data_IF_089149048570
#
_entry.id   IF_089149048570
#
_cell.length_a   1.000
_cell.length_b   1.000
_cell.length_c   1.000
_cell.angle_alpha   90.00
_cell.angle_beta   90.00
_cell.angle_gamma   90.00
#
_symmetry.space_group_name_H-M   'P 1'
#
loop_
_entity.id
_entity.type
_entity.pdbx_description
1 polymer ?
#
# COMPACT_ATOMS: atom_id res chain seq x y z
N UNK A 1 -1.01 4.64 21.64
CA UNK A 1 -1.98 5.36 20.70
C UNK A 1 -1.75 4.06 19.50
N UNK A 2 -2.49 3.90 18.92
CA UNK A 2 -3.39 2.88 18.39
C UNK A 2 -2.64 3.55 16.72
N UNK A 3 -2.00 2.51 15.78
CA UNK A 3 -1.48 2.71 14.74
C UNK A 3 -0.05 3.15 14.46
N UNK A 4 1.11 2.76 15.22
CA UNK A 4 2.37 3.63 15.64
C UNK A 4 2.48 2.51 14.39
N UNK A 5 2.43 1.05 14.23
CA UNK A 5 3.12 0.10 13.17
C UNK A 5 2.81 0.80 11.68
N UNK A 6 1.61 1.23 11.46
CA UNK A 6 1.11 1.57 10.35
C UNK A 6 1.71 3.26 9.63
N UNK A 7 2.05 3.83 11.09
CA UNK A 7 3.28 5.21 10.76
C UNK A 7 4.45 4.89 10.34
N UNK A 8 5.18 3.55 11.30
CA UNK A 8 6.79 3.29 10.72
C UNK A 8 6.64 2.67 9.23
N UNK A 9 5.38 2.12 8.74
CA UNK A 9 5.87 1.57 7.24
C UNK A 9 5.42 2.66 6.48
N UNK A 10 5.36 4.11 6.20
CA UNK A 10 4.85 5.12 6.10
C UNK A 10 6.59 5.92 6.09
N UNK A 11 6.97 5.47 7.36
CA UNK A 11 8.30 6.25 7.75
C UNK A 11 9.03 5.89 6.82
N UNK A 12 9.69 4.73 7.22
CA UNK A 12 10.38 3.68 6.30
C UNK A 12 10.08 4.44 4.80
N UNK A 13 9.18 4.37 3.83
CA UNK A 13 9.04 4.94 2.78
C UNK A 13 9.59 6.36 2.25
N UNK A 14 9.07 6.97 3.30
CA UNK A 14 9.49 8.84 3.40
C UNK A 14 11.27 8.70 3.83
N UNK A 15 11.27 8.13 4.54
CA UNK A 15 13.06 8.31 4.47
C UNK A 15 14.14 8.07 3.59
N UNK A 16 13.52 7.13 2.52
CA UNK A 16 14.51 6.60 1.37
C UNK A 16 14.57 7.49 0.69
N UNK A 17 15.53 7.45 -0.77
CA UNK A 17 15.47 8.40 -2.19
C UNK A 17 14.32 8.49 -2.76
N UNK A 18 14.02 9.61 -3.45
CA UNK A 18 12.90 9.67 -4.23
C UNK A 18 13.23 8.49 -5.32
N UNK A 19 12.48 7.68 -5.89
CA UNK A 19 12.76 6.39 -6.71
C UNK A 19 13.64 5.51 -6.56
N UNK A 20 14.00 5.21 -4.80
CA UNK A 20 15.08 4.39 -4.95
C UNK A 20 13.54 3.22 -4.00
N UNK A 21 14.01 1.86 -4.61
CA UNK A 21 12.83 1.00 -4.09
C UNK A 21 14.09 -0.07 -2.98
N UNK A 22 13.18 0.06 -1.64
CA UNK A 22 13.46 -0.59 -0.93
C UNK A 22 12.89 -1.82 -0.82
N UNK A 23 13.24 -2.84 0.19
CA UNK A 23 12.68 -4.20 0.38
C UNK A 23 11.23 -4.44 1.08
N UNK A 24 10.51 -4.98 0.16
CA UNK A 24 9.50 -4.69 0.77
C UNK A 24 9.08 -5.23 1.96
N UNK A 25 8.56 -4.55 2.87
CA UNK A 25 8.54 -5.28 4.19
C UNK A 25 7.08 -5.59 4.79
N UNK A 26 7.08 -7.02 4.72
CA UNK A 26 6.17 -8.30 4.34
C UNK A 26 5.88 -8.23 6.30
N UNK A 27 6.37 -8.23 6.65
CA UNK A 27 6.66 -8.44 8.09
C UNK A 27 5.34 -7.39 9.10
N UNK A 28 6.10 -5.91 8.57
CA UNK A 28 5.30 -4.75 9.27
C UNK A 28 3.74 -4.76 8.82
N UNK A 29 4.07 -4.77 7.26
CA UNK A 29 2.34 -4.87 6.13
C UNK A 29 1.49 -5.83 7.20
N UNK A 30 2.05 -7.03 7.00
CA UNK A 30 1.26 -8.33 8.05
C UNK A 30 0.55 -7.90 9.41
N UNK A 31 1.55 -7.01 10.09
CA UNK A 31 1.73 -6.48 11.47
C UNK A 31 0.14 -5.63 11.41
N UNK A 32 0.22 -4.81 10.42
CA UNK A 32 -0.70 -3.67 10.53
C UNK A 32 -1.67 -4.32 9.79
N UNK A 33 -2.18 -5.07 8.92
CA UNK A 33 -3.05 -6.09 9.00
C UNK A 33 -3.66 -6.79 9.91
N UNK A 34 -2.87 -7.38 10.43
CA UNK A 34 -3.39 -7.77 11.66
C UNK A 34 -3.89 -6.81 12.67
N UNK A 35 -3.30 -5.85 12.75
CA UNK A 35 -3.81 -4.42 13.96
C UNK A 35 -5.35 -4.33 13.24
N UNK A 36 -5.95 -3.80 12.04
CA UNK A 36 -6.91 -3.64 11.32
C UNK A 36 -7.93 -5.25 11.85
N UNK A 37 -7.65 -6.33 11.71
CA UNK A 37 -8.55 -6.91 11.97
C UNK A 37 -9.08 -7.02 13.31
N UNK A 38 -8.06 -6.94 14.45
CA UNK A 38 -8.56 -6.78 15.65
C UNK A 38 -9.26 -5.84 15.54
N UNK A 39 -8.74 -4.18 15.13
CA UNK A 39 -9.71 -2.97 15.47
C UNK A 39 -11.47 -3.34 14.92
N UNK A 40 -11.33 -3.84 14.09
CA UNK A 40 -12.45 -4.06 13.33
C UNK A 40 -13.73 -5.50 14.30
N UNK A 41 -13.06 -6.39 14.85
CA UNK A 41 -13.63 -7.12 15.64
C UNK A 41 -14.03 -5.92 16.82
N UNK A 42 -12.85 -5.38 17.65
CA UNK A 42 -13.24 -5.08 19.06
C UNK A 42 -14.72 -3.91 18.31
N UNK A 43 -14.32 -3.06 17.41
CA UNK A 43 -15.24 -1.99 16.88
C UNK A 43 -17.15 -2.62 16.71
N UNK A 44 -16.87 -4.23 15.77
CA UNK A 44 -17.96 -4.74 16.38
C UNK A 44 -18.81 -5.32 17.30
N UNK A 45 -17.63 -5.99 18.29
CA UNK A 45 -18.54 -6.02 19.52
C UNK A 45 -18.95 -5.01 20.40
N UNK A 46 -18.14 -3.77 20.51
CA UNK A 46 -18.91 -2.39 20.43
C UNK A 46 -20.28 -2.23 19.50
N UNK A 47 -20.48 -2.34 19.03
CA UNK A 47 -21.56 -2.10 18.20
C UNK A 47 -22.45 -2.79 18.53
N UNK A 48 -22.69 -4.18 18.83
CA UNK A 48 -23.47 -4.99 18.73
C UNK A 48 -23.83 -4.72 20.53
N UNK A 49 -23.17 -4.56 21.33
CA UNK A 49 -23.23 -4.42 22.87
C UNK A 49 -23.97 -3.21 22.74
N UNK A 50 -24.19 -1.98 22.26
CA UNK A 50 -24.76 -0.53 22.28
C UNK A 50 -25.87 -1.53 21.51
N UNK A 51 -26.25 -1.99 20.40
CA UNK A 51 -27.84 -2.53 19.64
C UNK A 51 -28.41 -3.53 20.56
N UNK A 52 -27.50 -4.45 21.57
CA UNK A 52 -28.30 -4.81 23.03
C UNK A 52 -28.55 -4.62 23.87
N UNK A 53 -28.38 -2.97 23.98
CA UNK A 53 -28.40 -1.96 25.24
C UNK A 53 -29.97 -1.30 24.80
N UNK A 54 -29.89 -1.41 23.67
CA UNK A 54 -31.10 -0.51 22.87
C UNK A 54 -30.73 1.04 23.45
N UNK A 55 -29.23 1.66 22.81
CA UNK A 55 -28.64 2.63 22.83
C UNK A 55 -28.85 3.19 21.58
N UNK A 56 -29.46 4.00 21.52
CA UNK A 56 -29.34 5.13 20.37
C UNK A 56 -28.01 5.93 19.82
N UNK A 57 -27.15 5.21 18.53
CA UNK A 57 -25.69 5.69 18.64
C UNK A 57 -25.80 7.13 18.44
N UNK A 58 -27.16 7.88 17.75
CA UNK A 58 -27.14 9.21 17.03
C UNK A 58 -26.96 10.01 18.72
N UNK A 59 -27.66 9.76 19.91
CA UNK A 59 -27.82 10.59 20.58
C UNK A 59 -27.25 9.93 22.06
N UNK A 60 -26.40 8.62 21.92
CA UNK A 60 -25.62 8.62 23.23
C UNK A 60 -24.05 8.42 22.86
N UNK A 61 -23.55 9.31 23.84
CA UNK A 61 -21.90 9.50 23.67
C UNK A 61 -21.43 8.62 25.28
N UNK A 62 -21.65 7.64 25.43
CA UNK A 62 -21.47 6.96 26.38
C UNK A 62 -19.65 6.33 26.25
N UNK A 63 -19.39 5.79 27.11
CA UNK A 63 -17.54 5.10 26.74
C UNK A 63 -17.79 4.47 25.66
N UNK A 64 -18.11 3.10 25.23
CA UNK A 64 -18.82 2.49 24.37
C UNK A 64 -18.46 3.05 23.22
N UNK A 65 -19.62 4.25 22.76
CA UNK A 65 -19.29 5.27 21.65
C UNK A 65 -18.31 5.24 21.35
N UNK A 66 -17.20 5.93 21.98
CA UNK A 66 -15.96 6.79 21.88
C UNK A 66 -15.31 5.76 21.72
N UNK A 67 -15.09 4.24 22.33
CA UNK A 67 -14.66 3.32 21.81
C UNK A 67 -14.56 2.86 20.61
N UNK A 68 -15.50 2.95 20.10
CA UNK A 68 -16.31 2.67 18.34
C UNK A 68 -15.85 3.38 17.70
N UNK A 69 -15.67 4.45 17.72
CA UNK A 69 -15.26 5.69 17.34
C UNK A 69 -13.64 5.97 16.99
N UNK A 70 -13.24 5.30 17.87
CA UNK A 70 -11.43 5.09 18.53
C UNK A 70 -11.11 4.51 17.26
N UNK A 71 -11.78 2.64 17.71
CA UNK A 71 -11.51 1.89 16.79
C UNK A 71 -11.41 1.58 15.11
N UNK A 72 -13.18 2.40 14.53
CA UNK A 72 -13.22 3.39 13.34
C UNK A 72 -12.29 4.06 12.78
N UNK A 73 -11.89 4.90 13.43
CA UNK A 73 -10.65 6.19 12.91
C UNK A 73 -9.22 5.43 13.12
N UNK A 74 -8.90 4.92 13.60
CA UNK A 74 -7.53 3.78 13.54
C UNK A 74 -7.64 2.83 12.49
N UNK A 75 -9.09 2.16 11.61
CA UNK A 75 -8.98 1.52 10.82
C UNK A 75 -8.68 1.93 9.57
N UNK A 76 -9.70 3.30 9.17
CA UNK A 76 -9.53 4.27 8.61
C UNK A 76 -8.06 4.59 8.25
N UNK A 77 -7.64 5.08 9.59
CA UNK A 77 -5.98 5.51 9.32
C UNK A 77 -4.97 4.64 9.11
N UNK A 78 -5.30 3.28 9.30
CA UNK A 78 -4.62 2.11 9.34
C UNK A 78 -4.17 1.99 7.85
N UNK A 79 -5.94 1.87 6.76
CA UNK A 79 -6.20 1.60 5.80
C UNK A 79 -5.47 2.78 4.77
N UNK A 80 -5.44 3.62 5.10
CA UNK A 80 -4.89 5.00 4.32
C UNK A 80 -3.27 4.38 4.09
N UNK A 81 -2.93 4.36 5.49
CA UNK A 81 -1.35 4.29 5.67
C UNK A 81 -0.94 2.74 4.73
N UNK A 82 -1.44 1.97 4.78
CA UNK A 82 -0.83 0.58 3.79
C UNK A 82 -1.48 0.85 2.46
N UNK A 83 -2.58 1.77 2.30
CA UNK A 83 -2.31 2.30 0.25
C UNK A 83 -1.16 3.40 0.13
N UNK A 84 -1.88 3.93 1.05
CA UNK A 84 -0.31 4.99 0.85
C UNK A 84 1.15 4.20 0.18
N UNK A 85 1.73 3.12 1.34
CA UNK A 85 3.27 2.16 1.02
C UNK A 85 2.79 1.58 -0.26
N UNK A 86 1.64 0.87 -0.23
CA UNK A 86 1.50 0.06 -1.76
C UNK A 86 1.52 1.01 -2.99
N UNK A 87 0.57 1.82 -3.06
CA UNK A 87 0.93 3.10 -4.13
C UNK A 87 2.16 3.77 -4.62
N UNK A 88 2.60 3.76 -3.24
CA UNK A 88 4.42 4.52 -3.57
C UNK A 88 4.90 3.72 -4.03
N UNK A 89 5.07 2.51 -3.95
CA UNK A 89 5.85 1.11 -4.06
C UNK A 89 5.49 0.99 -6.17
N UNK A 90 3.91 0.52 -6.24
CA UNK A 90 3.57 0.52 -7.72
C UNK A 90 4.15 1.57 -8.55
N UNK A 91 4.37 3.20 -8.00
CA UNK A 91 4.43 4.18 -8.89
C UNK A 91 5.80 4.07 -9.16
N UNK A 92 6.97 3.77 -8.47
CA UNK A 92 7.87 3.34 -8.20
C UNK A 92 8.38 2.12 -9.43
N UNK A 93 7.83 0.83 -9.24
CA UNK A 93 7.60 -0.24 -10.41
C UNK A 93 7.30 0.12 -11.19
N UNK A 94 6.35 1.07 -11.81
CA UNK A 94 5.98 1.27 -13.03
C UNK A 94 7.44 2.18 -13.83
N UNK A 95 7.98 3.21 -13.11
CA UNK A 95 8.91 3.61 -13.42
C UNK A 95 10.55 2.78 -13.95
N UNK A 96 10.75 1.56 -13.30
CA UNK A 96 11.94 0.90 -13.22
C UNK A 96 11.63 0.30 -14.46
N UNK A 97 10.97 0.08 -15.61
CA UNK A 97 10.10 -0.54 -16.33
C UNK A 97 10.94 0.74 -17.94
N UNK A 98 10.69 1.86 -17.68
CA UNK A 98 11.23 2.94 -17.99
C UNK A 98 12.48 3.06 -18.21
N UNK A 99 13.34 2.77 -17.06
CA UNK A 99 14.32 3.04 -16.34
C UNK A 99 15.51 2.21 -16.82
N UNK A 100 14.78 0.57 -16.53
CA UNK A 100 15.84 -0.50 -16.78
C UNK A 100 15.20 -1.37 -18.23
N UNK A 101 13.82 -1.21 -18.84
CA UNK A 101 13.41 -1.83 -19.76
C UNK A 101 12.56 -3.39 -19.12
N UNK A 102 12.51 -3.65 -20.04
CA UNK A 102 11.11 -5.26 -19.24
C UNK A 102 11.92 -6.10 -18.40
N UNK A 103 13.16 -6.20 -18.79
CA UNK A 103 13.97 -7.33 -17.69
C UNK A 103 14.43 -6.88 -16.72
N UNK A 104 14.07 -7.60 -15.27
CA UNK A 104 14.22 -6.85 -13.84
C UNK A 104 15.36 -7.62 -13.63
N UNK A 105 17.01 -6.56 -12.82
CA UNK A 105 17.92 -7.63 -12.32
C UNK A 105 17.22 -8.32 -11.35
N UNK A 106 17.98 -9.13 -10.73
CA UNK A 106 18.05 -10.14 -9.44
C UNK A 106 17.99 -9.28 -8.40
N UNK A 107 18.52 -8.20 -8.13
CA UNK A 107 18.76 -7.38 -6.99
C UNK A 107 17.16 -7.07 -6.42
N UNK A 108 16.49 -6.54 -7.76
CA UNK A 108 15.28 -5.40 -7.66
C UNK A 108 14.56 -6.53 -7.85
N UNK A 109 14.67 -7.81 -8.05
CA UNK A 109 13.20 -8.94 -7.89
C UNK A 109 13.34 -9.29 -6.43
N UNK A 110 14.74 -9.54 -5.78
CA UNK A 110 14.80 -9.78 -4.49
C UNK A 110 14.24 -8.99 -3.51
N UNK A 111 13.92 -7.68 -3.89
CA UNK A 111 12.85 -6.91 -2.69
C UNK A 111 11.57 -6.68 -3.20
N UNK A 112 11.00 -7.56 -4.32
CA UNK A 112 9.61 -7.09 -4.28
C UNK A 112 9.10 -8.06 -3.93
N UNK A 113 7.81 -7.92 -3.70
CA UNK A 113 6.77 -8.99 -2.84
C UNK A 113 6.28 -9.78 -4.54
N UNK A 114 5.39 -11.07 -3.83
CA UNK A 114 5.27 -11.55 -5.13
C UNK A 114 4.09 -11.05 -6.07
N UNK A 115 3.27 -10.52 -5.70
CA UNK A 115 2.02 -9.79 -5.93
C UNK A 115 2.74 -8.42 -6.88
N UNK A 116 3.57 -7.36 -6.40
CA UNK A 116 4.44 -6.57 -7.43
C UNK A 116 5.28 -6.96 -8.92
N UNK A 117 5.87 -8.67 -8.33
CA UNK A 117 6.49 -9.14 -9.20
C UNK A 117 5.09 -9.48 -10.32
N UNK A 118 4.38 -9.82 -10.14
CA UNK A 118 2.78 -10.00 -10.76
C UNK A 118 3.03 -8.96 -11.63
N UNK A 119 2.29 -8.00 -10.89
CA UNK A 119 1.85 -6.46 -11.22
C UNK A 119 2.75 -6.07 -12.68
N UNK A 120 4.28 -6.33 -12.10
CA UNK A 120 5.43 -5.69 -13.27
C UNK A 120 5.17 -6.31 -14.90
N UNK A 121 4.85 -7.48 -14.45
CA UNK A 121 4.80 -8.59 -15.22
C UNK A 121 3.61 -7.80 -16.80
N UNK A 122 2.64 -8.22 -15.66
CA UNK A 122 1.21 -8.02 -16.08
C UNK A 122 1.48 -6.17 -16.95
N UNK A 123 1.97 -5.48 -16.19
CA UNK A 123 2.04 -3.88 -16.83
C UNK A 123 3.02 -4.07 -17.90
N UNK A 124 4.23 -4.66 -17.91
CA UNK A 124 5.49 -4.38 -18.80
C UNK A 124 4.21 -5.31 -20.33
N UNK A 125 3.62 -6.64 -20.44
CA UNK A 125 2.91 -7.08 -21.19
C UNK A 125 1.63 -6.20 -21.95
N UNK A 126 1.36 -5.65 -20.80
CA UNK A 126 0.22 -4.50 -21.69
C UNK A 126 0.98 -3.43 -22.35
N UNK A 127 1.97 -2.57 -21.67
CA UNK A 127 2.88 -2.08 -22.22
C UNK A 127 3.48 -2.11 -23.96
N UNK A 128 4.19 -3.31 -24.07
CA UNK A 128 4.46 -3.82 -24.67
C UNK A 128 3.36 -4.27 -26.14
N UNK A 129 2.27 -4.43 -25.93
CA UNK A 129 0.73 -4.61 -26.85
C UNK A 129 0.14 -3.49 -26.90
N UNK A 130 0.71 -2.27 -26.67
CA UNK A 130 0.42 -1.11 -26.36
C UNK A 130 1.29 -0.48 -27.66
N UNK A 131 2.71 -0.43 -27.33
CA UNK A 131 3.47 -0.04 -28.67
C UNK A 131 3.59 -0.96 -29.70
N UNK A 132 3.02 -2.44 -29.96
CA UNK A 132 2.65 -3.25 -31.12
C UNK A 132 1.93 -2.53 -31.79
N UNK A 133 0.52 -1.75 -31.11
CA UNK A 133 -0.63 -1.49 -31.81
C UNK A 133 -0.42 0.60 -32.82
N UNK A 134 0.87 0.89 -31.89
CA UNK A 134 1.23 2.08 -32.47
C UNK A 134 2.50 1.79 -33.62
N UNK A 135 2.97 0.67 -33.13
CA UNK A 135 3.90 0.91 -34.30
C UNK A 135 5.48 1.55 -34.03
N UNK A 136 5.19 1.76 -32.53
CA UNK A 136 6.34 2.95 -31.86
C UNK A 136 6.87 2.62 -30.59
N UNK A 137 8.58 2.45 -30.59
CA UNK A 137 9.11 2.06 -29.19
C UNK A 137 8.91 3.41 -28.34
N UNK A 138 8.37 2.69 -27.09
CA UNK A 138 8.19 4.48 -26.31
C UNK A 138 9.32 3.93 -25.62
N UNK A 139 10.01 2.93 -25.46
CA UNK A 139 11.75 3.33 -24.27
C UNK A 139 12.77 3.53 -24.55
N UNK A 140 12.54 3.98 -26.25
CA UNK A 140 14.27 4.31 -26.14
C UNK A 140 14.49 6.16 -25.96
N UNK A 141 13.74 6.99 -25.78
CA UNK A 141 13.43 7.98 -25.56
C UNK A 141 14.10 8.01 -24.71
N UNK A 142 14.38 7.39 -23.25
CA UNK A 142 14.43 7.43 -21.93
C UNK A 142 16.15 6.93 -22.04
N UNK A 143 16.55 6.23 -22.46
CA UNK A 143 17.83 5.36 -22.72
C UNK A 143 18.81 6.08 -22.91
N UNK A 144 18.71 7.10 -23.74
CA UNK A 144 19.73 8.50 -24.12
C UNK A 144 20.10 9.26 -23.35
N UNK A 145 19.27 9.80 -22.05
CA UNK A 145 19.32 10.58 -20.98
C UNK A 145 20.60 10.31 -19.52
N UNK A 146 20.56 8.93 -19.87
CA UNK A 146 21.37 8.36 -18.74
C UNK A 146 22.83 8.19 -19.48
N UNK A 147 23.01 8.44 -20.80
CA UNK A 147 24.55 8.22 -21.27
C UNK A 147 25.18 9.18 -21.71
N UNK A 148 24.95 10.47 -20.99
CA UNK A 148 24.99 11.58 -21.19
C UNK A 148 25.70 12.16 -19.92
#
# INVERSE_FOLDING_TARGET
MYGRTACQLVKEFASGDKGQLVSFNSDLFQQVVAECSQHLLELQSLIRKMEEERLDIQTVRNADYYGALIHHLTLVRNKRCLMAYVYNRAEIIRNLLWKIGHVLPQEIEEKLSHAEGEYFKKHSAALKYYMSKVMVDLTVGQMEELSG
#
